data_IF_230682581751
#
_entry.id   IF_230682581751
#
_cell.length_a   1.000
_cell.length_b   1.000
_cell.length_c   1.000
_cell.angle_alpha   90.00
_cell.angle_beta   90.00
_cell.angle_gamma   90.00
#
_symmetry.space_group_name_H-M   'P 1'
#
loop_
_entity.id
_entity.type
_entity.pdbx_description
1 polymer ?
#
# COMPACT_ATOMS: atom_id res chain seq x y z
N UNK A 1 -4.78 10.45 7.12
CA UNK A 1 -4.95 9.03 6.17
C UNK A 1 -3.68 8.60 4.98
N UNK A 2 -3.08 8.07 4.71
CA UNK A 2 -2.34 7.71 3.35
C UNK A 2 -3.15 7.21 2.13
N UNK A 3 -3.61 8.59 1.74
CA UNK A 3 -4.56 8.38 0.40
C UNK A 3 -3.64 8.46 -0.92
N UNK A 4 -4.14 7.94 -1.93
CA UNK A 4 -3.30 7.93 -3.07
C UNK A 4 -3.23 9.80 -3.65
N UNK A 5 -4.52 10.20 -3.02
CA UNK A 5 -3.92 11.63 -3.76
C UNK A 5 -3.04 12.51 -2.72
N UNK A 6 -2.74 12.15 -2.08
CA UNK A 6 -2.15 12.70 -1.07
C UNK A 6 -0.69 12.15 -0.57
N UNK A 7 -0.46 10.70 -1.44
CA UNK A 7 0.59 10.31 -2.24
C UNK A 7 1.63 11.14 -3.59
N UNK A 8 -0.06 11.38 -4.30
CA UNK A 8 0.58 12.57 -5.77
C UNK A 8 0.87 14.22 -5.09
N UNK A 9 0.57 14.39 -4.21
CA UNK A 9 0.79 15.80 -3.84
C UNK A 9 2.10 15.81 -3.05
N UNK A 10 2.93 14.71 -2.30
CA UNK A 10 3.80 14.91 -1.80
C UNK A 10 4.65 14.49 -2.93
N UNK A 11 4.98 13.76 -3.71
CA UNK A 11 5.55 13.54 -4.84
C UNK A 11 5.88 14.59 -5.95
N UNK A 12 4.42 15.31 -5.90
CA UNK A 12 4.77 16.54 -7.10
C UNK A 12 5.40 17.58 -6.49
N UNK A 13 5.05 18.07 -4.69
CA UNK A 13 5.65 19.33 -4.08
C UNK A 13 7.33 18.11 -3.83
N UNK A 14 7.61 17.37 -3.90
CA UNK A 14 8.88 17.17 -3.88
C UNK A 14 9.94 16.90 -2.05
N UNK A 15 8.44 16.43 -1.26
CA UNK A 15 8.77 16.05 0.13
C UNK A 15 9.18 14.44 0.34
N UNK A 16 10.46 14.54 0.94
CA UNK A 16 10.96 13.05 0.72
C UNK A 16 11.52 12.91 -0.07
N UNK A 17 12.29 11.68 0.00
CA UNK A 17 13.12 11.02 -1.36
C UNK A 17 12.48 10.42 -2.88
N UNK A 18 11.06 10.88 -2.75
CA UNK A 18 9.93 10.16 -3.96
C UNK A 18 10.34 10.56 -5.34
N UNK A 19 10.88 12.00 -5.28
CA UNK A 19 11.05 12.53 -6.95
C UNK A 19 12.27 11.44 -7.46
N UNK A 20 13.61 10.77 -6.44
CA UNK A 20 14.48 10.40 -6.50
C UNK A 20 14.04 8.98 -7.00
N UNK A 21 13.43 8.86 -5.98
CA UNK A 21 12.76 7.12 -5.94
C UNK A 21 12.11 6.75 -7.27
N UNK A 22 11.62 7.72 -8.28
CA UNK A 22 11.10 7.34 -9.62
C UNK A 22 9.58 7.44 -9.59
N UNK A 23 8.92 7.83 -8.80
CA UNK A 23 7.64 7.02 -8.18
C UNK A 23 6.51 8.67 -9.58
N UNK A 24 7.26 9.59 -9.89
CA UNK A 24 6.49 9.89 -11.41
C UNK A 24 5.96 8.57 -12.38
N UNK A 25 6.97 8.02 -12.27
CA UNK A 25 6.43 7.15 -13.37
C UNK A 25 5.09 6.42 -13.52
N UNK A 26 5.22 5.79 -11.98
CA UNK A 26 4.00 5.07 -11.32
C UNK A 26 3.29 5.68 -11.64
N UNK A 27 2.84 7.00 -10.88
CA UNK A 27 1.92 7.79 -10.84
C UNK A 27 1.61 7.60 -12.85
N UNK A 28 2.03 8.01 -13.44
CA UNK A 28 1.76 8.14 -14.94
C UNK A 28 1.40 7.13 -15.67
N UNK A 29 2.13 6.12 -15.17
CA UNK A 29 1.18 4.41 -15.63
C UNK A 29 0.32 4.53 -14.85
N UNK A 30 -0.34 4.68 -13.63
CA UNK A 30 -1.63 4.56 -12.82
C UNK A 30 -2.24 5.44 -13.61
N UNK A 31 -2.12 6.54 -13.87
CA UNK A 31 -2.85 7.49 -15.10
C UNK A 31 -3.46 6.89 -16.03
N UNK A 32 -2.78 6.65 -16.87
CA UNK A 32 -2.91 5.58 -17.95
C UNK A 32 -3.58 4.64 -18.14
N UNK A 33 -3.32 3.71 -17.62
CA UNK A 33 -3.78 2.69 -17.27
C UNK A 33 -5.25 2.31 -16.24
N UNK A 34 -5.47 3.02 -15.53
CA UNK A 34 -6.35 3.16 -14.80
C UNK A 34 -7.13 4.47 -14.25
N UNK A 35 -8.65 3.79 -14.17
CA UNK A 35 -9.09 5.43 -13.90
C UNK A 35 -8.75 5.15 -12.17
N UNK A 36 -8.57 6.87 -11.98
CA UNK A 36 -8.63 7.18 -10.02
C UNK A 36 -9.32 6.67 -9.47
N UNK A 37 -10.76 7.04 -9.61
CA UNK A 37 -11.93 6.88 -9.06
C UNK A 37 -12.23 5.48 -8.76
N UNK A 38 -11.26 4.63 -9.51
CA UNK A 38 -11.96 2.87 -9.19
C UNK A 38 -10.84 2.51 -8.06
N UNK A 39 -9.74 3.51 -7.99
CA UNK A 39 -8.87 3.14 -6.70
C UNK A 39 -9.94 3.34 -4.96
N UNK A 40 -10.00 2.21 -4.59
CA UNK A 40 -11.03 2.10 -3.16
C UNK A 40 -10.38 2.26 -2.46
N UNK A 41 -8.95 1.80 -2.25
CA UNK A 41 -8.19 1.92 -1.00
C UNK A 41 -6.41 2.21 -1.40
N UNK A 42 -5.57 2.52 -0.68
CA UNK A 42 -3.96 2.58 -0.95
C UNK A 42 -3.19 2.72 -0.01
N UNK A 43 -2.04 2.15 -0.24
CA UNK A 43 -1.15 1.58 0.56
C UNK A 43 0.71 1.66 0.58
N UNK A 44 1.00 2.40 1.49
CA UNK A 44 2.34 2.60 1.06
C UNK A 44 3.25 2.04 1.71
N UNK A 45 3.85 0.61 1.70
CA UNK A 45 4.35 -0.42 2.85
C UNK A 45 6.16 0.19 2.29
N UNK A 46 6.10 0.68 3.79
CA UNK A 46 7.70 1.13 4.38
C UNK A 46 8.21 2.24 3.83
N UNK A 47 7.25 3.00 3.03
CA UNK A 47 7.00 4.55 2.93
C UNK A 47 7.95 5.28 3.86
N UNK A 48 8.07 5.33 5.17
CA UNK A 48 8.35 6.26 5.80
C UNK A 48 9.59 5.53 6.61
N UNK A 49 10.49 4.32 6.14
CA UNK A 49 11.27 3.45 6.87
C UNK A 49 12.72 3.22 5.50
N UNK A 50 13.80 2.59 6.15
CA UNK A 50 14.66 2.19 5.10
C UNK A 50 14.34 0.63 4.58
N UNK A 51 13.60 0.06 4.75
CA UNK A 51 12.86 -1.26 4.20
C UNK A 51 12.28 -1.10 2.32
N UNK A 52 12.56 -2.21 1.97
CA UNK A 52 12.09 -2.36 0.78
C UNK A 52 10.72 -2.16 0.45
N UNK A 53 10.27 -0.46 -0.34
CA UNK A 53 9.44 -0.02 -0.66
C UNK A 53 8.41 -0.54 -1.34
N UNK A 54 7.19 -0.46 -1.28
CA UNK A 54 5.86 -1.00 -1.95
C UNK A 54 4.58 -0.45 -1.95
N UNK A 55 4.10 -0.53 -3.07
CA UNK A 55 2.57 0.65 -3.21
C UNK A 55 1.77 -0.34 -3.38
N UNK A 56 0.33 -0.40 -2.85
CA UNK A 56 -0.74 -1.04 -3.20
C UNK A 56 -2.05 -0.25 -3.09
N UNK A 57 -2.50 -1.00 -4.49
CA UNK A 57 -3.56 0.37 -5.15
C UNK A 57 -4.94 -0.99 -5.09
N UNK A 58 -5.56 -1.07 -4.15
CA UNK A 58 -6.65 -1.63 -4.14
C UNK A 58 -8.16 -1.44 -4.97
N UNK A 59 -8.51 -2.12 -6.00
CA UNK A 59 -9.23 -1.88 -6.83
C UNK A 59 -10.89 -2.95 -6.59
N UNK A 60 -12.00 -2.71 -6.82
CA UNK A 60 -12.92 -3.84 -6.61
C UNK A 60 -12.69 -5.23 -6.79
N UNK A 61 -11.97 -5.49 -7.77
CA UNK A 61 -11.86 -7.39 -7.93
C UNK A 61 -10.62 -7.52 -8.24
N UNK A 62 -9.57 -6.35 -7.99
CA UNK A 62 -8.13 -6.33 -8.09
C UNK A 62 -7.33 -5.53 -7.26
N UNK A 63 -5.97 -6.42 -7.14
CA UNK A 63 -5.29 -5.58 -5.98
C UNK A 63 -3.82 -5.48 -7.01
N UNK A 64 -3.23 -4.23 -6.82
CA UNK A 64 -1.87 -3.94 -7.63
C UNK A 64 -0.97 -3.95 -6.92
N UNK A 65 0.27 -4.13 -6.98
CA UNK A 65 1.29 -3.95 -6.16
C UNK A 65 2.49 -3.27 -7.59
N UNK A 66 3.12 -2.83 -6.63
CA UNK A 66 4.03 -1.83 -7.37
C UNK A 66 5.30 -1.78 -6.33
N UNK A 67 6.68 -3.06 -6.53
CA UNK A 67 7.33 -2.88 -5.90
C UNK A 67 8.59 -2.31 -6.71
N UNK A 68 9.70 -1.58 -6.19
CA UNK A 68 10.65 -1.09 -6.58
C UNK A 68 11.82 -1.99 -6.72
N UNK A 69 12.22 -2.27 -7.82
CA UNK A 69 13.33 -3.09 -8.41
C UNK A 69 14.58 -2.20 -8.42
N UNK A 70 15.90 -3.13 -9.04
CA UNK A 70 17.23 -2.44 -8.88
C UNK A 70 17.23 -1.30 -10.04
N UNK A 71 18.16 -0.27 -10.27
CA UNK A 71 18.27 0.43 -10.96
C UNK A 71 17.06 1.62 -11.70
N UNK A 72 16.64 1.49 -10.17
CA UNK A 72 14.75 2.50 -10.42
C UNK A 72 13.91 2.68 -10.99
N UNK A 73 13.79 0.96 -11.86
CA UNK A 73 12.63 0.31 -12.60
C UNK A 73 11.59 -0.30 -11.43
N UNK A 74 10.36 -0.28 -11.70
CA UNK A 74 9.56 -0.65 -10.93
C UNK A 74 8.82 -2.53 -11.86
N UNK A 75 8.17 -3.28 -10.44
CA UNK A 75 7.98 -4.22 -10.79
C UNK A 75 6.26 -4.32 -10.44
N UNK A 76 5.17 -3.98 -11.72
CA UNK A 76 3.89 -4.36 -11.61
C UNK A 76 3.06 -5.41 -11.84
N UNK A 77 2.61 -5.55 -10.43
CA UNK A 77 2.20 -7.12 -9.90
C UNK A 77 0.87 -6.86 -9.58
N UNK A 78 0.00 -7.35 -10.48
CA UNK A 78 -1.63 -7.71 -10.49
C UNK A 78 -2.37 -9.04 -10.12
N UNK A 79 -2.79 -9.12 -8.87
CA UNK A 79 -3.38 -10.01 -8.73
C UNK A 79 -4.80 -9.63 -8.46
N UNK A 80 -5.52 -10.60 -9.67
CA UNK A 80 -7.26 -10.21 -9.28
C UNK A 80 -7.54 -11.50 -8.12
N UNK A 81 -8.56 -10.64 -7.68
CA UNK A 81 -8.87 -10.79 -6.25
C UNK A 81 -9.75 -12.21 -5.78
N UNK A 82 -9.49 -13.34 -5.82
CA UNK A 82 -9.37 -14.35 -5.36
C UNK A 82 -9.36 -14.73 -3.83
N UNK A 83 -9.32 -13.36 -2.53
CA UNK A 83 -9.13 -13.65 -1.70
C UNK A 83 -9.99 -14.50 -0.78
N UNK A 84 -9.78 -16.06 -0.17
CA UNK A 84 -10.49 -16.78 0.56
C UNK A 84 -10.58 -16.34 1.52
N UNK A 85 -9.63 -15.86 2.34
CA UNK A 85 -9.58 -15.19 3.64
C UNK A 85 -8.81 -13.80 4.13
N UNK A 86 -9.52 -12.80 5.02
CA UNK A 86 -9.29 -12.23 5.45
C UNK A 86 -9.34 -12.03 7.05
N UNK A 87 -7.80 -11.78 7.73
CA UNK A 87 -7.68 -12.14 9.05
C UNK A 87 -6.72 -10.36 9.76
N UNK A 88 -8.16 -9.34 10.49
CA UNK A 88 -7.22 -8.59 11.03
C UNK A 88 -7.16 -8.98 12.57
N UNK A 89 -5.71 -8.72 13.15
CA UNK A 89 -5.26 -8.60 14.42
C UNK A 89 -5.07 -7.58 14.64
N UNK A 90 -5.75 -7.25 15.99
CA UNK A 90 -5.71 -6.23 16.60
C UNK A 90 -4.66 -6.58 18.63
N UNK A 91 -3.84 -5.95 18.44
CA UNK A 91 -2.77 -6.24 20.15
C UNK A 91 -3.95 -5.62 21.13
N UNK A 92 -4.15 -6.57 22.04
CA UNK A 92 -4.57 -5.86 23.62
C UNK A 92 -3.46 -4.84 23.93
N UNK A 93 -2.46 -5.14 23.93
CA UNK A 93 -1.10 -4.74 25.33
C UNK A 93 -1.06 -3.01 24.66
N UNK A 94 -0.66 -2.71 23.61
CA UNK A 94 -0.67 -1.24 23.29
C UNK A 94 -1.97 -0.99 22.11
N UNK A 95 -2.72 -1.14 21.94
CA UNK A 95 -3.90 -1.03 21.11
C UNK A 95 -2.94 -0.41 19.68
N UNK A 96 -2.25 -0.31 19.34
CA UNK A 96 -1.51 0.34 18.31
C UNK A 96 -1.47 -0.71 17.08
N UNK A 97 -0.65 -1.89 16.91
CA UNK A 97 -0.69 -2.46 16.62
C UNK A 97 -1.46 -3.49 15.95
N UNK A 98 -1.69 -2.86 14.57
CA UNK A 98 -3.12 -3.77 14.05
C UNK A 98 -2.44 -4.04 12.67
N UNK A 99 -2.53 -5.10 12.23
CA UNK A 99 -2.07 -6.15 11.42
C UNK A 99 -3.63 -6.57 10.70
N UNK A 100 -3.26 -6.41 9.16
CA UNK A 100 -4.25 -7.19 8.38
C UNK A 100 -3.70 -8.72 7.33
N UNK A 101 -4.01 -9.79 6.98
CA UNK A 101 -3.39 -10.36 6.43
C UNK A 101 -4.51 -11.40 5.25
N UNK A 102 -4.21 -10.79 4.08
CA UNK A 102 -5.03 -11.50 2.78
C UNK A 102 -4.48 -12.77 2.34
N UNK A 103 -5.50 -13.83 1.96
CA UNK A 103 -5.23 -15.06 1.86
C UNK A 103 -5.66 -15.37 0.56
N UNK A 104 -4.93 -15.44 -0.68
CA UNK A 104 -5.54 -15.82 -2.26
C UNK A 104 -5.62 -17.33 -2.10
N UNK A 105 -6.45 -17.74 -2.78
CA UNK A 105 -6.72 -19.20 -3.29
C UNK A 105 -5.52 -20.12 -3.92
N UNK A 106 -4.84 -19.82 -4.14
CA UNK A 106 -3.29 -20.01 -4.30
C UNK A 106 -2.45 -20.14 -3.09
N UNK A 107 -3.19 -19.59 -2.26
CA UNK A 107 -2.11 -19.94 -0.46
C UNK A 107 -1.33 -18.61 -0.49
N UNK A 108 -1.02 -18.06 -1.40
CA UNK A 108 -0.22 -16.56 -1.60
C UNK A 108 -0.74 -15.40 -0.31
N UNK A 109 0.07 -14.77 0.44
CA UNK A 109 -0.81 -13.80 1.54
C UNK A 109 0.32 -12.68 1.27
N UNK A 110 -1.06 -11.62 1.65
CA UNK A 110 -0.33 -10.11 1.56
C UNK A 110 -0.44 -9.99 3.12
N UNK A 111 0.63 -8.94 3.69
CA UNK A 111 0.58 -8.54 4.90
C UNK A 111 0.73 -6.87 5.35
N UNK A 112 0.17 -6.76 5.56
CA UNK A 112 -0.21 -5.18 6.40
C UNK A 112 0.27 -5.02 7.49
N UNK A 113 0.76 -4.34 8.02
CA UNK A 113 1.77 -4.36 9.58
C UNK A 113 1.76 -3.00 10.07
N UNK A 114 0.91 -2.24 10.81
CA UNK A 114 0.90 -0.43 10.62
C UNK A 114 2.44 -0.30 11.29
N UNK A 115 2.70 -1.22 12.34
CA UNK A 115 4.09 -0.76 12.70
C UNK A 115 5.47 -0.78 12.07
N UNK A 116 5.02 -2.41 11.74
CA UNK A 116 6.50 -2.80 10.79
C UNK A 116 6.28 -2.18 9.51
N UNK A 117 5.46 -2.10 8.98
CA UNK A 117 5.75 -1.43 7.45
C UNK A 117 5.47 0.55 7.94
N UNK A 118 5.83 1.11 8.78
CA UNK A 118 5.76 2.47 9.15
C UNK A 118 7.22 2.79 9.83
N UNK A 119 6.77 3.66 11.14
CA UNK A 119 7.29 4.13 12.40
C UNK A 119 6.48 4.48 12.88
N UNK A 120 6.97 5.49 14.38
CA UNK A 120 5.95 5.80 15.29
C UNK A 120 5.11 6.66 14.75
N UNK A 121 5.95 7.42 14.45
CA UNK A 121 4.89 8.55 14.14
C UNK A 121 3.84 8.73 12.72
N UNK A 122 3.88 7.29 12.26
CA UNK A 122 3.06 7.38 10.93
C UNK A 122 1.98 6.51 10.89
N UNK A 123 2.34 5.62 12.21
CA UNK A 123 1.58 4.07 12.78
C UNK A 123 -0.12 4.27 12.72
N UNK A 124 -0.74 5.58 13.41
CA UNK A 124 -1.60 5.90 13.18
C UNK A 124 -2.22 5.98 11.11
N UNK A 125 -2.00 6.47 10.84
CA UNK A 125 -2.10 6.82 9.02
C UNK A 125 -2.44 5.43 8.75
N UNK A 126 -1.11 4.47 8.83
CA UNK A 126 -0.93 3.19 8.70
C UNK A 126 -2.61 2.19 9.04
N UNK A 127 -2.41 2.68 10.06
CA UNK A 127 -4.01 1.57 10.65
C UNK A 127 -5.00 2.42 10.11
N UNK A 128 -5.04 3.20 9.62
CA UNK A 128 -6.76 3.81 9.19
C UNK A 128 -6.21 3.33 7.81
N UNK A 129 -5.27 3.07 7.01
CA UNK A 129 -5.61 2.57 5.45
C UNK A 129 -5.65 1.35 5.43
N UNK A 130 -4.99 0.59 6.88
CA UNK A 130 -5.33 -1.01 6.60
C UNK A 130 -6.87 -1.39 7.12
N UNK A 131 -7.41 -0.68 7.71
CA UNK A 131 -8.91 -0.40 7.90
C UNK A 131 -9.41 -0.63 7.00
N UNK A 132 -9.17 0.43 5.85
CA UNK A 132 -9.57 0.71 4.20
C UNK A 132 -9.72 -0.78 3.29
N UNK A 133 -8.31 -0.95 3.63
CA UNK A 133 -8.29 -2.27 2.99
C UNK A 133 -9.13 -3.59 3.09
N UNK A 134 -9.09 -3.46 4.86
CA UNK A 134 -10.49 -4.39 4.99
C UNK A 134 -11.96 -4.56 4.87
N UNK A 135 -12.21 -3.17 4.41
CA UNK A 135 -13.23 -2.81 3.97
C UNK A 135 -13.97 -2.64 2.98
N UNK A 136 -12.89 -2.94 1.65
CA UNK A 136 -12.74 -2.98 0.54
C UNK A 136 -12.20 -4.28 0.22
N UNK A 137 -11.54 -5.11 1.03
CA UNK A 137 -11.46 -7.05 0.48
C UNK A 137 -12.11 -7.80 0.96
#
# INVERSE_FOLDING_TARGET
MFEYKNFKEKVANMQFNFRSDGYIRVIAFISDVYKEENILAFYFKNGVNEKKKELFFIFKESILKVSKIEDADFLFEHYSKNIVKKKFTTSKFTGQSHELVLTFENGEQLVFNNIEDSNHDWAAEYTESIKEIYKYT
#
